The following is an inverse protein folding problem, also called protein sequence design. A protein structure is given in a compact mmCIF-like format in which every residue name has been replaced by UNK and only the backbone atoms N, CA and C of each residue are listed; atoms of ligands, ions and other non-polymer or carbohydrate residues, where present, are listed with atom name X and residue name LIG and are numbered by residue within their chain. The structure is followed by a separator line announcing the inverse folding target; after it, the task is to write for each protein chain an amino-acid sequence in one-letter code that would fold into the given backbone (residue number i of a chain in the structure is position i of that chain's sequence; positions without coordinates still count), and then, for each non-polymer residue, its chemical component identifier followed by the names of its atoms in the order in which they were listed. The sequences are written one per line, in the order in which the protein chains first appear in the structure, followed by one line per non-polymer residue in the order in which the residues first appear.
data_IF_035222041872
#
_entry.id   IF_035222041872
#
_cell.length_a   1.000
_cell.length_b   1.000
_cell.length_c   1.000
_cell.angle_alpha   90.00
_cell.angle_beta   90.00
_cell.angle_gamma   90.00
#
_symmetry.space_group_name_H-M   'P 1'
#
loop_
_entity.id
_entity.type
_entity.pdbx_description
1 polymer ?
#
# COMPACT_ATOMS: atom_id res chain seq x y z
N UNK A 1 -11.71 -3.18 -9.78
CA UNK A 1 -12.61 -4.35 -9.44
C UNK A 1 -12.10 -5.08 -8.33
N UNK A 2 -12.14 -6.08 -9.47
CA UNK A 2 -11.57 -7.66 -8.53
C UNK A 2 -10.21 -7.51 -7.43
N UNK A 3 -9.12 -6.99 -7.64
CA UNK A 3 -8.00 -6.90 -6.69
C UNK A 3 -8.87 -6.01 -5.39
N UNK A 4 -9.30 -4.75 -5.68
CA UNK A 4 -10.00 -3.85 -4.51
C UNK A 4 -11.41 -4.42 -3.56
N UNK A 5 -11.92 -5.36 -4.21
CA UNK A 5 -13.03 -5.81 -3.50
C UNK A 5 -12.31 -6.86 -2.74
N UNK A 6 -10.95 -7.61 -3.28
CA UNK A 6 -10.61 -8.96 -2.45
C UNK A 6 -9.99 -8.10 -1.18
N UNK A 7 -8.65 -7.22 -1.63
CA UNK A 7 -8.44 -6.32 -0.27
C UNK A 7 -9.73 -5.72 1.15
N UNK A 8 -10.46 -5.44 0.06
CA UNK A 8 -11.48 -4.98 1.20
C UNK A 8 -12.28 -5.68 1.70
N UNK A 9 -12.27 -7.44 1.26
CA UNK A 9 -12.66 -8.57 1.93
C UNK A 9 -12.24 -8.85 3.17
N UNK A 10 -10.52 -8.35 2.88
CA UNK A 10 -9.73 -8.85 3.91
C UNK A 10 -9.33 -7.54 4.78
N UNK A 11 -10.70 -6.60 4.94
CA UNK A 11 -10.63 -5.43 5.71
C UNK A 11 -9.29 -4.69 6.22
N UNK A 12 -8.92 -4.85 5.02
CA UNK A 12 -7.70 -4.08 4.71
C UNK A 12 -7.98 -2.34 4.48
N UNK A 13 -7.34 -1.15 5.09
CA UNK A 13 -7.60 -0.19 5.66
C UNK A 13 -6.81 0.60 4.14
N UNK A 14 -7.48 1.04 3.13
CA UNK A 14 -6.66 1.40 2.33
C UNK A 14 -6.70 3.13 1.90
N UNK A 15 -5.14 3.86 1.38
CA UNK A 15 -4.46 4.81 0.95
C UNK A 15 -5.16 4.89 -0.31
N UNK A 16 -5.90 6.29 -0.56
CA UNK A 16 -6.03 6.93 -2.11
C UNK A 16 -4.59 7.49 -2.38
N UNK A 17 -4.02 7.07 -3.24
CA UNK A 17 -2.87 7.47 -3.95
C UNK A 17 -3.46 8.02 -5.56
N UNK A 18 -3.93 9.38 -5.49
CA UNK A 18 -4.58 10.03 -7.08
C UNK A 18 -2.92 10.78 -8.33
N UNK A 19 -2.50 9.71 -8.68
CA UNK A 19 -1.16 10.00 -9.37
C UNK A 19 -1.98 11.16 -11.01
N UNK A 20 -0.24 11.66 -11.16
CA UNK A 20 -0.27 12.58 -12.25
C UNK A 20 -0.98 13.86 -12.33
N UNK A 21 -1.36 13.94 -11.20
CA UNK A 21 -1.40 15.29 -11.33
C UNK A 21 -1.31 16.88 -11.73
N UNK A 22 0.05 16.66 -12.17
CA UNK A 22 0.72 17.38 -12.80
C UNK A 22 0.07 17.87 -14.68
N UNK A 23 -0.99 16.78 -14.88
CA UNK A 23 -1.26 16.59 -16.60
C UNK A 23 -2.43 18.15 -16.47
N UNK A 24 -2.39 18.87 -17.28
CA UNK A 24 -3.41 19.70 -17.78
C UNK A 24 -4.99 19.53 -17.69
N UNK A 25 -5.59 18.12 -17.83
CA UNK A 25 -6.35 18.03 -17.76
C UNK A 25 -6.43 16.91 -17.00
N UNK A 26 -5.96 16.98 -16.05
CA UNK A 26 -6.19 16.24 -14.66
C UNK A 26 -7.47 17.03 -13.37
N UNK A 27 -8.38 15.96 -13.37
CA UNK A 27 -9.37 16.13 -12.75
C UNK A 27 -9.39 15.30 -11.06
N UNK A 28 -8.65 15.58 -10.05
CA UNK A 28 -8.24 14.65 -9.06
C UNK A 28 -9.60 14.59 -8.12
N UNK A 29 -10.08 15.89 -8.14
CA UNK A 29 -11.02 15.77 -7.25
C UNK A 29 -12.20 14.67 -7.81
N UNK A 30 -12.75 15.18 -8.52
CA UNK A 30 -13.50 14.25 -9.52
C UNK A 30 -13.50 12.63 -9.33
N UNK A 31 -11.97 12.63 -9.54
CA UNK A 31 -11.45 11.31 -9.36
C UNK A 31 -11.68 10.34 -8.22
N UNK A 32 -11.39 11.46 -7.21
CA UNK A 32 -11.51 11.17 -5.56
C UNK A 32 -12.87 10.44 -5.48
N UNK A 33 -13.94 11.18 -5.63
CA UNK A 33 -15.53 11.15 -5.94
C UNK A 33 -15.61 10.36 -6.40
N UNK A 34 -15.19 9.92 -7.22
CA UNK A 34 -15.59 8.21 -8.31
C UNK A 34 -15.00 7.20 -7.70
N UNK A 35 -14.07 7.59 -6.97
CA UNK A 35 -13.13 6.64 -6.00
C UNK A 35 -14.12 6.12 -4.32
N UNK A 36 -14.55 6.62 -3.94
CA UNK A 36 -15.54 6.99 -3.17
C UNK A 36 -16.73 6.54 -3.51
N UNK A 37 -16.86 6.45 -4.35
CA UNK A 37 -18.36 5.63 -5.19
C UNK A 37 -18.27 4.15 -5.64
N UNK A 38 -16.81 4.01 -5.99
CA UNK A 38 -16.50 2.56 -6.32
C UNK A 38 -16.72 1.45 -4.87
N UNK A 39 -16.18 2.32 -3.63
CA UNK A 39 -15.77 1.95 -2.53
C UNK A 39 -16.90 1.13 -2.23
N UNK A 40 -18.15 2.65 -2.18
CA UNK A 40 -19.18 2.00 -1.77
C UNK A 40 -20.27 1.00 -2.60
N UNK A 41 -20.19 1.01 -3.84
CA UNK A 41 -20.17 -0.07 -4.63
C UNK A 41 -20.06 -1.15 -4.20
N UNK A 42 -18.83 -1.52 -3.26
CA UNK A 42 -18.14 -2.62 -2.99
C UNK A 42 -18.19 -3.14 -1.68
N UNK A 43 -19.47 -2.08 -1.05
CA UNK A 43 -19.52 -2.54 0.49
C UNK A 43 -18.25 -2.49 1.13
N UNK A 44 -17.63 -1.11 1.18
CA UNK A 44 -16.41 -1.07 2.17
C UNK A 44 -17.20 -1.01 3.27
N UNK A 45 -16.84 -0.82 4.60
CA UNK A 45 -17.06 -0.62 6.06
C UNK A 45 -16.82 1.13 6.54
N UNK A 46 -17.25 1.85 7.18
CA UNK A 46 -17.12 3.26 7.45
C UNK A 46 -15.55 2.91 7.83
N UNK A 47 -14.84 2.32 8.23
CA UNK A 47 -13.44 2.57 8.50
C UNK A 47 -12.61 2.33 7.53
N UNK A 48 -13.13 1.50 6.14
CA UNK A 48 -12.86 1.35 4.84
C UNK A 48 -12.71 2.66 3.93
N UNK A 49 -14.04 3.57 4.80
CA UNK A 49 -14.45 4.72 3.60
C UNK A 49 -13.83 5.84 4.13
N UNK A 50 -12.84 6.16 4.87
CA UNK A 50 -12.11 7.09 6.01
C UNK A 50 -10.66 6.94 5.66
N UNK A 51 -10.52 6.87 4.36
CA UNK A 51 -8.84 6.87 3.58
C UNK A 51 -8.44 8.18 3.46
N UNK A 52 -7.38 8.23 3.53
CA UNK A 52 -6.58 9.01 3.27
C UNK A 52 -6.14 9.50 2.00
N UNK A 53 -6.31 10.76 1.34
CA UNK A 53 -6.36 10.91 -0.43
C UNK A 53 -4.96 11.90 -0.32
N UNK A 54 -3.87 11.31 -1.11
CA UNK A 54 -2.70 11.64 -1.59
C UNK A 54 -2.78 12.02 -3.21
N UNK A 55 -2.20 13.04 -3.15
CA UNK A 55 -2.11 13.49 -4.75
C UNK A 55 -0.65 13.35 -4.82
N UNK A 56 -0.32 12.81 -6.37
CA UNK A 56 0.80 12.61 -6.52
C UNK A 56 1.27 13.00 -7.75
N UNK A 57 2.14 13.33 -7.81
CA UNK A 57 3.14 13.70 -9.66
C UNK A 57 4.53 12.63 -9.39
N UNK A 58 4.06 11.46 -9.95
CA UNK A 58 5.42 10.58 -9.95
C UNK A 58 6.65 11.37 -11.18
N UNK A 59 6.13 12.16 -12.09
CA UNK A 59 7.41 12.89 -12.81
C UNK A 59 7.98 13.67 -12.21
N UNK A 60 7.56 14.37 -11.40
CA UNK A 60 7.52 15.50 -10.86
C UNK A 60 8.83 15.54 -9.13
N UNK A 61 8.31 14.14 -8.69
CA UNK A 61 8.49 13.57 -7.41
C UNK A 61 8.05 14.09 -6.09
N UNK A 62 6.44 14.69 -6.64
CA UNK A 62 5.90 15.15 -5.52
C UNK A 62 4.73 14.81 -4.99
N UNK A 63 4.33 15.19 -3.92
CA UNK A 63 2.99 14.36 -3.36
C UNK A 63 2.13 16.06 -2.32
N UNK A 64 1.14 15.80 -1.82
CA UNK A 64 0.17 16.71 -1.34
C UNK A 64 -0.61 15.87 -1.10
N UNK A 65 -1.22 16.67 0.17
CA UNK A 65 -2.88 15.93 0.88
C UNK A 65 -3.72 17.03 0.35
N UNK A 66 -3.13 18.35 0.04
CA UNK A 66 -3.93 19.38 -0.43
C UNK A 66 -3.57 19.73 -2.08
N UNK A 67 -4.57 19.56 -2.96
CA UNK A 67 -4.33 20.32 -3.90
C UNK A 67 -3.95 21.62 -4.09
N UNK A 68 -4.28 22.70 -2.98
CA UNK A 68 -4.29 23.97 -2.80
C UNK A 68 -2.47 24.53 -2.85
N UNK A 69 -1.95 23.35 -1.64
CA UNK A 69 -0.83 23.26 -1.46
C UNK A 69 0.12 22.61 -2.17
N UNK A 70 0.94 23.50 -3.33
CA UNK A 70 1.79 22.15 -4.35
C UNK A 70 2.97 21.31 -3.70
N UNK A 71 3.04 20.20 -3.56
CA UNK A 71 4.23 19.41 -2.91
C UNK A 71 5.15 19.71 -3.57
N UNK A 72 6.56 19.63 -3.04
CA UNK A 72 7.91 19.87 -2.92
C UNK A 72 8.65 18.35 -2.73
N UNK A 73 7.87 17.27 -2.21
CA UNK A 73 8.60 16.03 -2.07
C UNK A 73 7.55 14.94 -2.18
N UNK A 74 8.24 13.68 -1.54
CA UNK A 74 7.05 12.54 -1.48
C UNK A 74 7.01 12.19 -0.18
N UNK A 75 7.27 13.15 0.83
CA UNK A 75 7.00 13.04 2.15
C UNK A 75 5.37 13.00 2.44
N UNK A 76 4.82 13.82 1.82
CA UNK A 76 3.27 13.38 2.20
C UNK A 76 2.76 12.07 1.86
N UNK A 77 3.17 11.59 1.20
CA UNK A 77 2.30 10.13 0.96
C UNK A 77 3.43 9.00 2.01
N UNK A 78 4.81 8.97 2.18
CA UNK A 78 5.39 8.49 2.97
C UNK A 78 5.09 8.41 4.28
N UNK A 79 5.32 9.45 4.86
CA UNK A 79 4.07 10.27 6.33
C UNK A 79 2.75 9.37 6.69
N UNK A 80 1.77 9.34 4.99
CA UNK A 80 0.65 8.77 5.25
C UNK A 80 0.78 6.91 5.61
N UNK A 81 1.71 6.78 4.61
CA UNK A 81 1.62 5.33 5.03
C UNK A 81 2.17 5.01 5.81
N UNK A 82 3.16 5.77 7.15
CA UNK A 82 3.72 5.56 8.24
C UNK A 82 2.39 5.77 9.23
N UNK A 83 1.77 6.55 8.96
CA UNK A 83 0.15 6.86 9.91
C UNK A 83 -0.56 6.10 10.01
N UNK A 84 -1.04 5.31 8.95
CA UNK A 84 -2.07 4.92 8.54
C UNK A 84 -1.96 3.02 8.64
N UNK A 85 -0.99 2.68 8.01
CA UNK A 85 -0.32 1.75 7.87
C UNK A 85 0.02 0.88 9.50
N UNK A 86 -0.49 -0.75 9.84
CA UNK A 86 -0.91 -0.45 11.42
C UNK A 86 1.06 -1.75 10.55
N UNK A 87 1.80 -1.44 12.25
CA UNK A 87 2.54 -2.70 11.95
C UNK A 87 2.60 -3.78 12.42
N UNK A 88 3.24 -4.83 11.55
CA UNK A 88 2.88 -6.02 11.17
C UNK A 88 2.75 -6.67 12.65
N UNK A 89 2.10 -7.67 12.97
CA UNK A 89 1.96 -8.58 14.29
C UNK A 89 3.01 -9.24 13.89
N UNK A 90 4.27 -9.41 14.60
CA UNK A 90 5.33 -10.08 14.67
C UNK A 90 6.08 -10.83 15.95
N UNK A 91 6.36 -11.68 16.31
CA UNK A 91 7.14 -11.59 18.22
C UNK A 91 8.60 -12.52 17.54
N UNK A 92 9.62 -11.86 17.64
CA UNK A 92 10.80 -12.21 17.29
C UNK A 92 11.55 -13.51 17.88
N UNK A 93 10.76 -13.79 18.98
CA UNK A 93 10.86 -14.83 20.14
C UNK A 93 10.75 -16.03 20.01
N UNK A 94 9.72 -16.05 19.27
CA UNK A 94 8.93 -17.49 18.92
C UNK A 94 9.30 -17.81 17.92
N UNK A 95 9.73 -19.45 17.19
CA UNK A 95 10.06 -20.42 16.47
C UNK A 95 9.93 -19.53 14.93
N UNK A 96 10.39 -19.96 13.80
CA UNK A 96 10.58 -19.13 12.99
C UNK A 96 9.43 -19.80 12.29
N UNK A 97 8.52 -19.07 11.53
CA UNK A 97 7.30 -18.99 10.60
C UNK A 97 7.52 -18.41 9.42
N UNK A 98 7.48 -18.65 8.34
CA UNK A 98 7.79 -17.61 6.96
C UNK A 98 6.56 -18.51 6.18
N UNK A 99 5.47 -18.03 5.20
CA UNK A 99 4.21 -18.29 4.27
C UNK A 99 5.05 -17.73 3.73
N UNK A 100 5.83 -18.68 2.40
CA UNK A 100 6.33 -18.63 0.99
C UNK A 100 5.03 -18.10 0.02
N UNK A 101 5.31 -16.56 -0.71
CA UNK A 101 4.43 -16.19 -1.00
C UNK A 101 4.78 -16.45 -2.69
N UNK A 102 6.07 -16.88 -2.99
CA UNK A 102 6.65 -16.53 -4.66
C UNK A 102 7.69 -17.68 -4.64
N UNK A 103 7.57 -18.37 -5.63
CA UNK A 103 8.86 -19.20 -5.73
C UNK A 103 9.40 -18.63 -7.06
N UNK A 104 10.89 -18.75 -7.00
CA UNK A 104 11.66 -18.04 -8.37
C UNK A 104 12.76 -18.90 -8.51
N UNK A 105 13.73 -18.91 -9.47
CA UNK A 105 14.66 -19.59 -9.67
C UNK A 105 15.91 -18.81 -10.56
N UNK A 106 17.00 -18.72 -10.31
CA UNK A 106 18.71 -18.52 -10.60
C UNK A 106 19.67 -19.65 -10.75
N UNK A 107 20.11 -19.73 -11.79
CA UNK A 107 21.15 -20.13 -12.38
C UNK A 107 22.53 -20.25 -11.05
N UNK A 108 22.80 -19.37 -10.81
CA UNK A 108 23.53 -19.29 -10.12
C UNK A 108 23.43 -19.62 -8.16
N UNK A 109 22.08 -18.80 -7.78
CA UNK A 109 21.25 -19.14 -6.39
C UNK A 109 20.70 -20.49 -6.29
N UNK A 110 20.39 -20.66 -7.33
CA UNK A 110 19.06 -22.15 -7.31
C UNK A 110 17.70 -21.40 -6.85
N UNK A 111 17.04 -22.23 -5.92
CA UNK A 111 15.88 -21.65 -5.68
C UNK A 111 15.42 -20.71 -4.89
N UNK A 112 14.50 -19.77 -5.00
CA UNK A 112 14.42 -18.48 -4.18
C UNK A 112 13.14 -18.50 -3.53
N UNK A 113 13.10 -18.40 -2.28
CA UNK A 113 11.11 -18.68 -1.81
C UNK A 113 11.33 -16.82 -1.44
N UNK A 114 10.08 -15.90 -1.63
CA UNK A 114 9.89 -15.13 -1.14
C UNK A 114 8.62 -14.99 -0.43
N UNK A 115 8.67 -14.31 0.84
CA UNK A 115 7.54 -14.55 1.43
C UNK A 115 7.07 -13.74 2.89
N UNK A 116 6.41 -13.43 3.34
CA UNK A 116 6.42 -12.55 4.80
C UNK A 116 6.86 -13.75 6.18
N UNK A 117 7.68 -13.53 6.95
CA UNK A 117 7.73 -13.51 8.56
C UNK A 117 6.60 -13.41 9.02
N UNK A 118 6.00 -14.63 9.69
CA UNK A 118 5.03 -14.03 10.75
C UNK A 118 5.78 -14.01 12.22
N UNK A 119 6.47 -14.82 12.68
CA UNK A 119 7.22 -14.83 13.57
C UNK A 119 8.51 -15.48 13.68
N UNK A 120 9.63 -15.45 14.73
CA UNK A 120 10.89 -15.46 14.74
C UNK A 120 11.45 -14.89 13.55
N UNK A 121 13.07 -15.65 13.48
CA UNK A 121 14.27 -15.12 13.27
C UNK A 121 14.58 -16.35 12.41
N UNK A 122 15.47 -15.83 11.28
CA UNK A 122 16.46 -17.01 10.89
C UNK A 122 17.74 -16.66 10.27
N UNK A 123 19.19 -17.13 10.51
CA UNK A 123 20.16 -16.82 10.15
C UNK A 123 20.76 -17.63 9.12
N UNK A 124 21.75 -17.21 8.07
CA UNK A 124 22.29 -18.22 7.24
C UNK A 124 22.79 -19.83 7.96
N UNK A 125 22.63 -21.00 7.65
CA UNK A 125 23.22 -22.08 8.19
C UNK A 125 22.14 -22.73 9.19
N UNK A 126 21.66 -22.08 9.89
CA UNK A 126 20.40 -22.33 10.69
C UNK A 126 19.56 -23.72 10.22
N UNK A 127 19.18 -24.77 11.33
CA UNK A 127 18.65 -25.82 10.89
C UNK A 127 17.15 -25.96 11.43
#
# INVERSE_FOLDING_TARGET
KFVLKKSLDLHLKPILVVNKIDRPNARPHDVADMTFDLFCELNASDEQLDFPIVYASGKQGTATLDLSEPGTDLKPLLDTILLRVLPPVADPEKPFQMLITMMDYDSYVGQISVGRIFHGKTKTGEQ
#
